data_IF_994265859157
#
_entry.id   IF_994265859157
#
_cell.length_a   1.000
_cell.length_b   1.000
_cell.length_c   1.000
_cell.angle_alpha   90.00
_cell.angle_beta   90.00
_cell.angle_gamma   90.00
#
_symmetry.space_group_name_H-M   'P 1'
#
loop_
_entity.id
_entity.type
_entity.pdbx_description
1 polymer ?
#
# COMPACT_ATOMS: atom_id res chain seq x y z
N UNK A 1 -40.72 17.70 -45.66
CA UNK A 1 -41.69 17.55 -44.35
C UNK A 1 -40.31 17.53 -43.43
N UNK A 2 -39.95 17.93 -42.71
CA UNK A 2 -38.82 18.49 -41.93
C UNK A 2 -39.43 17.95 -40.36
N UNK A 3 -39.07 16.58 -40.11
CA UNK A 3 -39.56 15.96 -38.80
C UNK A 3 -38.38 16.99 -37.73
N UNK A 4 -39.29 17.90 -36.83
CA UNK A 4 -38.57 18.56 -35.81
C UNK A 4 -38.30 17.48 -34.90
N UNK A 5 -36.81 17.48 -34.27
CA UNK A 5 -35.68 16.79 -33.77
C UNK A 5 -36.39 17.46 -32.23
N UNK A 6 -37.21 16.50 -31.45
CA UNK A 6 -37.10 16.69 -29.94
C UNK A 6 -36.49 17.36 -29.24
N UNK A 7 -36.37 18.31 -28.37
CA UNK A 7 -35.39 18.88 -27.52
C UNK A 7 -34.90 19.02 -26.96
N UNK A 8 -35.62 17.53 -26.41
CA UNK A 8 -35.07 16.29 -25.70
C UNK A 8 -33.82 15.48 -26.07
N UNK A 9 -33.98 15.16 -27.21
CA UNK A 9 -32.65 14.51 -28.16
C UNK A 9 -31.30 15.63 -28.17
N UNK A 10 -32.02 16.74 -28.76
CA UNK A 10 -30.67 17.52 -28.92
C UNK A 10 -30.37 17.63 -27.39
N UNK A 11 -30.76 17.74 -26.46
CA UNK A 11 -30.46 18.15 -24.88
C UNK A 11 -29.52 16.78 -24.71
N UNK A 12 -30.09 15.96 -25.03
CA UNK A 12 -28.78 14.44 -24.53
C UNK A 12 -27.72 14.36 -25.66
N UNK A 13 -27.72 14.78 -26.56
CA UNK A 13 -26.63 15.00 -27.57
C UNK A 13 -25.57 15.93 -27.00
N UNK A 14 -25.99 17.30 -27.03
CA UNK A 14 -25.50 18.48 -26.18
C UNK A 14 -24.61 17.74 -24.75
N UNK A 15 -25.72 16.81 -24.09
CA UNK A 15 -24.61 16.96 -22.78
C UNK A 15 -23.94 15.60 -23.32
N UNK A 16 -23.91 14.70 -24.09
CA UNK A 16 -23.28 13.91 -24.20
C UNK A 16 -21.72 14.61 -24.89
N UNK A 17 -21.70 15.25 -25.86
CA UNK A 17 -20.97 16.25 -26.83
C UNK A 17 -19.72 16.69 -25.07
N UNK A 18 -20.55 17.67 -24.24
CA UNK A 18 -19.86 18.51 -23.28
C UNK A 18 -19.17 17.26 -22.52
N UNK A 19 -19.96 16.11 -22.65
CA UNK A 19 -19.08 14.78 -21.39
C UNK A 19 -17.72 14.57 -22.55
N UNK A 20 -17.82 14.34 -23.99
CA UNK A 20 -16.87 14.32 -24.39
C UNK A 20 -15.83 14.98 -24.58
N UNK A 21 -16.17 16.31 -24.96
CA UNK A 21 -14.89 17.32 -25.07
C UNK A 21 -14.60 17.62 -23.59
N UNK A 22 -15.29 17.94 -22.47
CA UNK A 22 -14.43 17.65 -21.43
C UNK A 22 -13.93 16.75 -20.41
N UNK A 23 -13.79 14.97 -21.04
CA UNK A 23 -13.05 14.06 -20.59
C UNK A 23 -12.13 13.89 -21.16
N UNK A 24 -11.42 14.48 -21.64
CA UNK A 24 -10.48 14.40 -22.91
C UNK A 24 -8.86 14.89 -21.80
N UNK A 25 -8.69 15.72 -20.97
CA UNK A 25 -7.98 15.83 -19.96
C UNK A 25 -7.91 14.88 -18.80
N UNK A 26 -8.52 13.74 -18.58
CA UNK A 26 -8.26 12.34 -17.91
C UNK A 26 -6.69 11.88 -18.41
N UNK A 27 -5.92 12.89 -18.54
CA UNK A 27 -4.68 12.25 -18.75
C UNK A 27 -4.30 11.42 -17.48
N UNK A 28 -4.30 10.03 -17.99
CA UNK A 28 -3.66 8.72 -17.23
C UNK A 28 -2.17 9.50 -16.64
N UNK A 29 -2.46 10.05 -15.40
CA UNK A 29 -0.90 10.36 -15.20
C UNK A 29 -0.05 8.95 -15.07
N UNK A 30 0.84 8.95 -16.06
CA UNK A 30 1.83 8.26 -15.70
C UNK A 30 2.70 8.48 -14.67
N UNK A 31 2.02 7.61 -14.31
CA UNK A 31 2.77 7.44 -12.58
C UNK A 31 4.26 7.04 -13.37
N UNK A 32 4.95 8.00 -13.18
CA UNK A 32 6.32 7.87 -13.38
C UNK A 32 6.89 6.77 -12.22
N UNK A 33 7.28 5.85 -12.41
CA UNK A 33 8.13 5.04 -11.48
C UNK A 33 8.72 5.66 -10.61
N UNK A 34 8.77 6.74 -9.98
CA UNK A 34 9.61 7.53 -8.89
C UNK A 34 10.18 6.53 -8.53
N UNK A 35 11.48 5.94 -8.28
CA UNK A 35 12.50 4.87 -7.91
C UNK A 35 11.69 5.40 -6.23
N UNK A 36 11.36 4.66 -5.44
CA UNK A 36 10.68 4.61 -3.98
C UNK A 36 11.81 3.78 -3.25
N UNK A 37 12.66 4.43 -2.26
CA UNK A 37 13.91 3.58 -2.15
C UNK A 37 13.29 2.59 -1.27
N UNK A 38 13.36 1.07 -1.65
CA UNK A 38 12.87 0.69 -0.38
C UNK A 38 13.82 0.41 1.18
N UNK A 39 13.20 0.04 2.22
CA UNK A 39 13.90 -0.10 3.35
C UNK A 39 15.29 -1.18 3.60
N UNK A 40 16.16 -0.68 3.60
CA UNK A 40 16.98 -1.73 4.56
C UNK A 40 16.28 -2.80 5.63
N UNK A 41 16.57 -4.01 5.32
CA UNK A 41 15.47 -4.81 6.15
C UNK A 41 16.65 -6.06 6.65
N UNK A 42 16.19 -5.88 8.11
CA UNK A 42 17.33 -6.66 9.01
C UNK A 42 16.57 -7.07 10.46
N UNK A 43 16.88 -8.72 10.26
CA UNK A 43 16.38 -9.57 11.47
C UNK A 43 17.02 -9.69 12.42
N UNK A 44 16.47 -9.19 13.54
CA UNK A 44 16.98 -9.40 15.00
C UNK A 44 16.70 -10.64 15.49
N UNK A 45 16.09 -11.36 14.95
CA UNK A 45 16.13 -13.12 15.59
C UNK A 45 16.51 -13.78 14.31
N UNK A 46 17.38 -14.82 14.21
CA UNK A 46 17.82 -15.83 13.09
C UNK A 46 16.84 -16.20 12.01
N UNK A 47 15.81 -16.76 12.86
CA UNK A 47 14.51 -17.40 11.93
C UNK A 47 13.85 -16.35 10.89
N UNK A 48 13.87 -14.94 11.36
CA UNK A 48 13.45 -13.91 10.42
C UNK A 48 14.81 -13.53 9.41
N UNK A 49 15.93 -14.06 9.67
CA UNK A 49 17.21 -13.70 8.79
C UNK A 49 16.80 -14.26 7.31
N UNK A 50 16.48 -13.79 6.66
CA UNK A 50 16.03 -14.73 5.15
C UNK A 50 15.85 -13.82 4.04
N UNK A 51 16.50 -14.32 3.15
CA UNK A 51 16.72 -13.44 1.91
C UNK A 51 15.33 -13.36 1.04
N UNK A 52 14.56 -14.29 1.21
CA UNK A 52 13.00 -14.08 0.70
C UNK A 52 12.30 -13.07 1.50
N UNK A 53 12.16 -13.11 3.11
CA UNK A 53 11.22 -12.53 3.84
C UNK A 53 11.97 -10.72 3.59
N UNK A 54 13.25 -10.36 2.90
CA UNK A 54 13.55 -9.02 3.33
C UNK A 54 12.84 -8.87 1.67
N UNK A 55 12.86 -9.87 0.88
CA UNK A 55 12.27 -9.24 -0.86
C UNK A 55 10.93 -9.20 -0.72
N UNK A 56 10.34 -10.10 0.29
CA UNK A 56 8.68 -9.85 0.78
C UNK A 56 8.29 -8.45 1.18
N UNK A 57 8.70 -7.71 2.45
CA UNK A 57 8.90 -7.18 3.18
C UNK A 57 9.35 -5.26 1.97
N UNK A 58 10.45 -5.54 1.33
CA UNK A 58 10.20 -4.93 0.28
C UNK A 58 9.38 -4.65 -0.88
N UNK A 59 9.00 -5.82 -1.51
CA UNK A 59 8.11 -5.68 -2.20
C UNK A 59 6.58 -4.90 -1.74
N UNK A 60 6.15 -5.28 -0.79
CA UNK A 60 4.83 -5.15 -0.09
C UNK A 60 4.85 -3.58 0.31
N UNK A 61 6.03 -3.20 0.56
CA UNK A 61 5.92 -1.63 1.23
C UNK A 61 6.34 -1.02 -0.29
N UNK A 62 7.18 -1.28 -1.33
CA UNK A 62 6.52 -0.56 -3.00
C UNK A 62 5.24 -0.43 -3.16
N UNK A 63 4.66 -2.09 -3.32
CA UNK A 63 3.14 -1.84 -3.31
C UNK A 63 2.38 -1.24 -2.15
N UNK A 64 2.83 -1.12 -1.29
CA UNK A 64 1.77 -0.05 -0.39
C UNK A 64 1.89 1.76 -0.92
N UNK A 65 3.12 1.76 -1.22
CA UNK A 65 3.40 3.38 -1.27
C UNK A 65 2.93 3.31 -2.85
N UNK A 66 2.62 2.86 -4.12
CA UNK A 66 2.20 2.36 -5.09
C UNK A 66 0.68 2.97 -5.41
N UNK A 67 -0.09 2.07 -4.42
CA UNK A 67 -1.46 2.61 -4.01
C UNK A 67 -2.13 3.49 -3.47
N UNK A 68 -0.95 3.56 -2.34
CA UNK A 68 -1.85 4.98 -1.09
C UNK A 68 -0.84 5.97 -0.60
N UNK A 69 0.75 6.20 -1.84
CA UNK A 69 1.64 6.86 -1.32
C UNK A 69 2.81 7.35 -1.07
N UNK A 70 3.38 8.09 -0.52
CA UNK A 70 4.73 8.01 -0.10
C UNK A 70 4.32 7.77 1.37
N UNK A 71 5.14 7.01 2.68
CA UNK A 71 5.03 7.30 3.91
C UNK A 71 5.25 9.13 4.63
N UNK A 72 4.72 9.20 5.40
CA UNK A 72 4.66 10.59 6.17
C UNK A 72 6.18 10.69 6.40
N UNK A 73 6.32 9.97 7.06
CA UNK A 73 8.25 9.49 7.68
C UNK A 73 8.66 8.50 6.88
N UNK A 74 9.69 9.00 6.26
CA UNK A 74 10.44 8.43 5.44
C UNK A 74 11.34 6.76 5.92
N UNK A 75 10.69 5.90 5.80
CA UNK A 75 10.93 4.49 6.22
C UNK A 75 12.65 3.84 5.48
N UNK A 76 13.27 3.87 6.55
CA UNK A 76 14.63 3.39 5.92
C UNK A 76 15.50 2.07 6.42
N UNK A 77 15.34 1.83 7.53
CA UNK A 77 15.32 0.52 8.01
C UNK A 77 14.52 0.26 9.08
N UNK A 78 14.05 -1.23 8.45
CA UNK A 78 12.66 -1.90 9.32
C UNK A 78 13.54 -3.09 9.38
N UNK A 79 13.25 -3.01 11.31
CA UNK A 79 14.03 -4.54 11.95
C UNK A 79 12.53 -5.33 12.52
N UNK A 80 13.11 -6.53 12.33
CA UNK A 80 11.65 -7.60 12.05
C UNK A 80 12.24 -8.60 13.64
N UNK A 81 11.56 -8.73 15.03
CA UNK A 81 11.27 -9.26 15.04
C UNK A 81 10.55 -10.23 15.73
N UNK A 82 10.72 -11.15 16.59
CA UNK A 82 9.58 -11.85 17.15
C UNK A 82 9.12 -11.58 18.51
N UNK A 83 7.85 -11.59 18.39
CA UNK A 83 6.90 -10.98 20.17
C UNK A 83 5.94 -11.87 20.21
N UNK A 84 5.14 -11.25 21.72
CA UNK A 84 4.31 -12.62 22.23
C UNK A 84 2.68 -11.80 21.48
N UNK A 85 2.82 -10.30 20.80
CA UNK A 85 2.10 -9.71 19.87
C UNK A 85 2.21 -9.15 18.94
N UNK A 86 1.65 -9.25 17.55
CA UNK A 86 2.03 -8.27 16.55
C UNK A 86 2.15 -6.86 16.12
N UNK A 87 2.90 -5.67 16.12
CA UNK A 87 2.65 -4.56 15.84
C UNK A 87 4.05 -4.22 14.92
N UNK A 88 3.61 -2.85 14.60
CA UNK A 88 4.61 -1.93 14.06
C UNK A 88 5.28 -0.20 15.02
N UNK A 89 6.74 -0.34 15.59
CA UNK A 89 6.67 0.88 16.06
C UNK A 89 7.73 1.74 15.39
N UNK A 90 7.83 2.68 15.83
CA UNK A 90 8.41 4.17 15.22
C UNK A 90 9.35 3.97 16.38
N UNK A 91 10.96 3.13 16.05
CA UNK A 91 12.14 3.78 17.09
C UNK A 91 12.64 4.94 16.51
N UNK A 92 13.34 5.31 15.81
CA UNK A 92 13.71 6.34 15.57
C UNK A 92 13.08 7.35 14.05
N UNK A 93 12.59 8.09 14.64
CA UNK A 93 11.52 9.35 13.59
C UNK A 93 12.71 9.87 12.70
N UNK A 94 13.90 10.74 13.33
CA UNK A 94 14.60 11.26 12.36
C UNK A 94 15.73 10.55 11.39
N UNK A 95 16.11 9.26 11.55
CA UNK A 95 16.88 8.44 11.21
C UNK A 95 15.68 7.21 10.27
N UNK A 96 14.10 7.46 10.38
CA UNK A 96 13.62 6.25 9.77
C UNK A 96 13.29 5.55 10.06
N UNK A 97 13.82 4.88 11.32
CA UNK A 97 13.82 3.11 11.34
C UNK A 97 12.57 2.58 12.52
N UNK A 98 12.28 1.15 11.85
CA UNK A 98 11.08 0.72 12.73
C UNK A 98 11.16 -0.47 13.26
N UNK A 99 10.52 -1.20 13.71
CA UNK A 99 10.65 -2.52 14.12
C UNK A 99 9.03 -2.85 13.99
N UNK A 100 9.25 -4.16 13.33
CA UNK A 100 8.23 -4.53 13.02
C UNK A 100 8.10 -6.20 14.16
N UNK A 101 7.03 -6.32 14.99
CA UNK A 101 7.05 -7.53 15.50
C UNK A 101 6.30 -8.60 15.25
N UNK A 102 6.84 -9.44 15.31
CA UNK A 102 5.77 -10.59 14.62
C UNK A 102 5.25 -11.72 15.87
N UNK A 103 3.83 -11.97 16.08
CA UNK A 103 3.63 -13.36 17.02
C UNK A 103 3.86 -14.76 16.03
N UNK A 104 4.17 -14.40 14.85
CA UNK A 104 4.59 -16.22 13.72
C UNK A 104 5.82 -15.97 13.45
N UNK A 105 6.12 -17.29 13.19
CA UNK A 105 7.71 -18.11 12.81
C UNK A 105 7.39 -17.42 11.10
N UNK A 106 8.72 -17.78 10.23
CA UNK A 106 8.18 -17.64 8.39
C UNK A 106 7.65 -19.37 8.18
N UNK A 107 8.05 -20.54 9.33
CA UNK A 107 7.09 -21.65 8.75
C UNK A 107 6.28 -21.62 9.02
N UNK A 108 4.97 -21.25 9.52
CA UNK A 108 3.67 -20.94 10.09
C UNK A 108 2.50 -20.45 8.76
N UNK A 109 1.94 -20.71 8.44
CA UNK A 109 0.85 -20.28 7.14
C UNK A 109 0.39 -19.08 7.49
N UNK A 110 0.08 -19.06 8.53
CA UNK A 110 -0.58 -17.20 8.99
C UNK A 110 1.19 -15.86 9.08
N UNK A 111 2.23 -16.21 8.96
CA UNK A 111 3.02 -15.73 8.79
C UNK A 111 3.03 -14.04 7.97
N UNK A 112 2.86 -14.91 6.58
CA UNK A 112 2.50 -13.13 6.01
C UNK A 112 1.22 -11.90 6.08
N UNK A 113 0.39 -12.86 6.19
CA UNK A 113 -0.64 -11.85 6.69
C UNK A 113 -0.19 -10.80 7.63
N UNK A 114 -0.50 -11.04 8.81
CA UNK A 114 0.44 -10.19 9.93
C UNK A 114 1.73 -9.23 9.30
N UNK A 115 2.45 -9.87 9.03
CA UNK A 115 3.60 -9.30 8.29
C UNK A 115 3.44 -8.33 7.59
N UNK A 116 2.01 -8.38 6.29
CA UNK A 116 1.66 -7.72 5.39
C UNK A 116 0.72 -6.37 5.99
N UNK A 117 0.30 -6.56 7.07
CA UNK A 117 -0.76 -5.59 7.94
C UNK A 117 0.37 -5.03 8.70
N UNK A 118 1.92 -4.73 9.35
CA UNK A 118 2.15 -4.32 9.98
C UNK A 118 3.20 -3.68 9.08
N UNK A 119 3.64 -3.94 7.79
CA UNK A 119 4.14 -3.41 6.38
C UNK A 119 2.86 -2.09 6.19
N UNK A 120 2.49 -2.05 6.04
CA UNK A 120 0.85 -0.97 6.13
C UNK A 120 1.10 -0.16 7.15
N UNK A 121 1.14 -0.85 8.39
CA UNK A 121 1.47 0.62 9.58
C UNK A 121 2.69 1.49 9.30
N UNK A 122 3.76 1.54 8.56
CA UNK A 122 4.83 1.86 8.38
C UNK A 122 4.57 3.12 6.99
N UNK A 123 3.25 3.80 6.42
CA UNK A 123 2.84 4.50 5.84
C UNK A 123 2.18 5.71 6.36
N UNK A 124 1.63 5.15 7.68
CA UNK A 124 0.45 5.77 8.61
C UNK A 124 0.92 5.75 10.18
N UNK A 125 2.05 5.70 10.10
CA UNK A 125 2.98 5.30 11.68
C UNK A 125 2.48 6.18 12.64
N UNK A 126 2.00 7.44 12.16
CA UNK A 126 1.22 8.42 12.79
C UNK A 126 -0.29 8.26 13.08
N UNK A 127 -1.01 7.44 12.69
CA UNK A 127 -2.31 7.02 12.86
C UNK A 127 -2.84 5.76 13.82
N UNK A 128 -3.36 5.76 14.76
CA UNK A 128 -3.60 4.85 15.58
C UNK A 128 -5.15 4.40 15.63
N UNK A 129 -5.96 4.97 14.65
CA UNK A 129 -7.29 4.64 15.00
C UNK A 129 -7.68 3.12 13.87
N UNK A 130 -9.26 3.06 14.70
CA UNK A 130 -9.53 2.17 13.87
C UNK A 130 -9.93 1.66 12.37
N UNK A 131 -9.97 2.96 11.47
CA UNK A 131 -10.04 2.86 10.63
C UNK A 131 -8.53 2.42 9.88
N UNK A 132 -7.16 3.06 10.53
CA UNK A 132 -6.14 2.56 9.62
C UNK A 132 -6.03 0.74 9.80
N UNK A 133 -6.34 0.46 11.30
CA UNK A 133 -6.70 -0.67 11.14
C UNK A 133 -7.12 -1.53 10.02
N UNK A 134 -7.90 -1.32 10.34
CA UNK A 134 -9.26 -1.64 8.89
C UNK A 134 -8.76 -1.87 7.49
N UNK A 135 -7.48 -0.55 7.44
CA UNK A 135 -7.23 -0.15 6.19
C UNK A 135 -6.17 -1.35 6.07
N UNK A 136 -5.36 -1.76 6.92
CA UNK A 136 -4.27 -2.54 6.90
C UNK A 136 -4.32 -4.56 6.78
N UNK A 137 -5.81 -4.55 7.21
CA UNK A 137 -6.26 -5.72 7.19
C UNK A 137 -6.49 -5.57 5.69
N UNK A 138 -7.50 -5.19 5.06
CA UNK A 138 -7.91 -5.36 3.98
C UNK A 138 -6.95 -5.29 2.74
N UNK A 139 -5.60 -4.71 2.99
CA UNK A 139 -4.51 -4.31 2.27
C UNK A 139 -3.67 -5.87 2.45
N UNK A 140 -3.49 -6.43 3.72
CA UNK A 140 -3.11 -8.09 4.25
C UNK A 140 -3.70 -8.76 3.44
N UNK A 141 -5.44 -8.92 2.84
CA UNK A 141 -5.93 -9.44 2.25
C UNK A 141 -5.79 -9.46 0.85
N UNK A 142 -5.30 -8.33 0.17
CA UNK A 142 -5.06 -8.02 -0.73
C UNK A 142 -3.66 -8.47 -1.44
N UNK A 143 -2.96 -8.37 -0.55
CA UNK A 143 -1.26 -9.26 -0.63
C UNK A 143 -1.46 -10.61 -1.03
N UNK A 144 -2.26 -11.06 0.06
CA UNK A 144 -2.55 -12.67 0.32
C UNK A 144 -3.24 -13.18 -1.05
N UNK A 145 -3.67 -12.68 -1.67
CA UNK A 145 -4.50 -12.84 -3.05
C UNK A 145 -3.85 -12.80 -4.25
N UNK A 146 -2.46 -11.77 -4.07
CA UNK A 146 -1.65 -11.97 -5.37
C UNK A 146 -1.24 -12.92 -5.77
N UNK A 147 -0.65 -12.69 -7.08
CA UNK A 147 0.29 -13.74 -7.87
C UNK A 147 1.57 -13.25 -8.14
N UNK A 148 2.01 -11.61 -8.17
CA UNK A 148 3.01 -11.82 -8.43
C UNK A 148 3.63 -10.60 -7.37
N UNK A 149 3.95 -11.18 -6.14
CA UNK A 149 4.51 -11.17 -5.02
C UNK A 149 5.35 -11.90 -4.28
#
# INVERSE_FOLDING_TARGET
>A
MLKFIRPKLLFTIFISLLIFLYIPNLKRQKVSAQFISSPEVNALDDSLNNVSISYFVQSVFNYSQQLYGEPRIAVKKVNLRLHTSPLASLDNANQGEFTIYLSRKPSEYAFHGPLSHEIFHLLHSQLLDCYVEGLATVFAEKVLTRKDL
#
